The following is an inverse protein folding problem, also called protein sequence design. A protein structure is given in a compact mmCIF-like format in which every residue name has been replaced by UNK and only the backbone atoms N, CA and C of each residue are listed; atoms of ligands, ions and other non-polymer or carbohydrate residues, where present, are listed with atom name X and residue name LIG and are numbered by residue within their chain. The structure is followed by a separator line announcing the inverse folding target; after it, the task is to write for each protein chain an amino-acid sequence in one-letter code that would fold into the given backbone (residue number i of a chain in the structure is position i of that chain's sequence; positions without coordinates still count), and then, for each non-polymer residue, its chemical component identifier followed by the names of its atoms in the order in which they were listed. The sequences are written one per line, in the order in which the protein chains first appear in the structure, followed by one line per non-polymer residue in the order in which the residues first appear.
data_IF_353399409072
#
_entry.id   IF_353399409072
#
_cell.length_a   1.000
_cell.length_b   1.000
_cell.length_c   1.000
_cell.angle_alpha   90.00
_cell.angle_beta   90.00
_cell.angle_gamma   90.00
#
_symmetry.space_group_name_H-M   'P 1'
#
loop_
_entity.id
_entity.type
_entity.pdbx_description
1 polymer ?
#
# COMPACT_ATOMS: atom_id res chain seq x y z
N UNK A 1 -15.29 29.29 -5.17
CA UNK A 1 -15.10 27.78 -5.42
C UNK A 1 -14.36 27.34 -6.37
N UNK A 2 -13.73 26.97 -5.99
CA UNK A 2 -12.55 26.10 -6.98
C UNK A 2 -12.74 24.98 -7.67
N UNK A 3 -13.03 25.41 -9.13
CA UNK A 3 -13.27 23.99 -9.75
C UNK A 3 -12.91 22.37 -9.62
N UNK A 4 -13.05 21.70 -8.88
CA UNK A 4 -12.40 20.18 -8.57
C UNK A 4 -12.73 19.89 -10.21
N UNK A 5 -11.18 19.76 -11.03
CA UNK A 5 -11.19 19.16 -12.12
C UNK A 5 -10.83 17.48 -11.58
N UNK A 6 -11.86 16.90 -12.17
CA UNK A 6 -11.85 15.17 -11.35
C UNK A 6 -10.49 14.80 -11.80
N UNK A 7 -9.67 14.55 -11.24
CA UNK A 7 -8.32 14.44 -11.26
C UNK A 7 -8.21 12.64 -11.69
N UNK A 8 -7.63 12.59 -12.36
CA UNK A 8 -8.22 11.37 -13.75
C UNK A 8 -7.03 10.08 -12.94
N UNK A 9 -7.21 8.90 -12.72
CA UNK A 9 -6.36 7.73 -12.64
C UNK A 9 -5.42 7.78 -13.22
N UNK A 10 -3.62 7.95 -13.16
CA UNK A 10 -2.83 7.52 -13.73
C UNK A 10 -3.03 5.90 -15.08
N UNK A 11 -2.79 6.45 -16.35
CA UNK A 11 -3.29 4.80 -17.07
C UNK A 11 -2.20 4.31 -16.92
N UNK A 12 -1.97 2.82 -16.84
CA UNK A 12 -1.06 1.85 -16.75
C UNK A 12 0.11 1.64 -17.48
N UNK A 13 -0.09 2.45 -18.92
CA UNK A 13 0.99 2.56 -19.37
C UNK A 13 1.79 3.80 -19.04
N UNK A 14 1.83 5.18 -18.43
CA UNK A 14 2.39 5.73 -17.86
C UNK A 14 3.10 5.34 -16.73
N UNK A 15 1.93 4.58 -15.48
CA UNK A 15 2.53 3.67 -14.73
C UNK A 15 4.31 2.85 -14.99
N UNK A 16 3.63 2.27 -16.33
CA UNK A 16 4.66 1.27 -16.39
C UNK A 16 6.13 1.99 -16.95
N UNK A 17 5.92 2.89 -17.79
CA UNK A 17 6.54 4.07 -18.12
C UNK A 17 7.95 4.50 -16.79
N UNK A 18 7.36 4.81 -15.72
CA UNK A 18 7.92 5.38 -14.14
C UNK A 18 8.50 3.96 -13.91
N UNK A 19 7.80 2.95 -13.68
CA UNK A 19 8.98 1.47 -13.31
C UNK A 19 10.08 1.47 -14.33
N UNK A 20 9.92 1.13 -15.36
CA UNK A 20 10.97 1.16 -15.97
C UNK A 20 11.93 2.09 -16.64
N UNK A 21 11.70 3.16 -15.78
CA UNK A 21 12.87 4.28 -15.57
C UNK A 21 13.66 4.28 -14.46
N UNK A 22 13.29 3.11 -13.32
CA UNK A 22 13.76 3.06 -12.01
C UNK A 22 15.20 1.93 -11.94
N UNK A 23 16.35 2.06 -11.57
CA UNK A 23 17.13 1.65 -11.46
C UNK A 23 16.96 0.03 -10.43
N UNK A 24 17.46 -1.11 -10.19
CA UNK A 24 16.97 -2.09 -10.09
C UNK A 24 17.08 -2.31 -8.37
N UNK A 25 18.25 -1.21 -8.38
CA UNK A 25 19.18 -1.48 -7.10
C UNK A 25 18.53 -0.13 -6.03
N UNK A 26 18.08 0.73 -6.10
CA UNK A 26 17.07 1.82 -5.93
C UNK A 26 15.73 2.01 -5.98
N UNK A 27 14.94 1.26 -6.60
CA UNK A 27 13.93 0.82 -6.68
C UNK A 27 13.03 1.02 -5.89
N UNK A 28 13.34 0.41 -4.61
CA UNK A 28 12.39 0.46 -3.59
C UNK A 28 12.40 1.62 -3.08
N UNK A 29 13.24 2.19 -2.81
CA UNK A 29 13.54 3.96 -2.13
C UNK A 29 12.97 4.98 -2.74
N UNK A 30 13.34 4.64 -4.22
CA UNK A 30 12.80 5.63 -5.26
C UNK A 30 11.53 5.24 -5.88
N UNK A 31 10.71 4.90 -5.36
CA UNK A 31 9.06 3.93 -5.95
C UNK A 31 8.67 4.90 -5.73
N UNK A 32 8.06 5.40 -4.69
CA UNK A 32 7.25 6.74 -4.00
C UNK A 32 7.20 8.12 -4.35
N UNK A 33 8.91 7.92 -4.38
CA UNK A 33 9.35 9.87 -4.83
C UNK A 33 9.12 9.59 -6.58
N UNK A 34 9.16 8.63 -7.20
CA UNK A 34 9.07 8.71 -8.69
C UNK A 34 7.41 8.69 -8.88
N UNK A 35 6.85 8.18 -8.54
CA UNK A 35 5.48 8.53 -8.75
C UNK A 35 4.50 9.29 -8.59
N UNK A 36 4.79 9.89 -7.26
CA UNK A 36 4.58 11.36 -6.56
C UNK A 36 4.96 12.35 -7.45
N UNK A 37 6.57 12.16 -8.39
CA UNK A 37 6.78 13.06 -9.19
C UNK A 37 6.25 13.23 -10.34
N UNK A 38 6.03 12.30 -11.13
CA UNK A 38 5.33 11.82 -12.55
C UNK A 38 3.90 12.37 -12.68
N UNK A 39 3.10 12.07 -11.22
CA UNK A 39 2.01 12.21 -10.60
C UNK A 39 0.94 12.98 -10.28
N UNK A 40 1.21 14.52 -10.36
CA UNK A 40 1.04 15.55 -9.43
C UNK A 40 -0.49 15.23 -9.50
N UNK A 41 -1.29 15.16 -7.49
CA UNK A 41 -2.16 15.08 -7.71
C UNK A 41 -2.85 14.06 -7.05
N UNK A 42 -1.45 12.59 -7.17
CA UNK A 42 -1.77 11.72 -6.00
C UNK A 42 -0.55 11.38 -4.71
N UNK A 43 -0.98 11.27 -4.16
CA UNK A 43 0.02 10.72 -2.79
C UNK A 43 0.08 8.64 -3.33
N UNK A 44 1.39 8.83 -3.67
CA UNK A 44 2.10 7.15 -3.52
C UNK A 44 2.70 6.83 -2.12
N UNK A 45 2.85 5.82 -1.44
CA UNK A 45 3.06 4.98 -0.62
C UNK A 45 3.55 3.86 -1.01
N UNK A 46 4.33 3.20 -0.30
CA UNK A 46 5.24 1.60 -0.34
C UNK A 46 5.60 1.09 0.57
N UNK A 47 4.72 -0.05 0.51
CA UNK A 47 4.71 -1.00 1.77
C UNK A 47 5.67 -2.17 1.08
N UNK A 48 6.61 -2.79 1.76
CA UNK A 48 7.35 -3.97 1.70
C UNK A 48 6.45 -5.01 1.34
N UNK A 49 7.04 -6.67 1.17
CA UNK A 49 6.09 -7.58 1.23
C UNK A 49 6.11 -7.90 2.35
N UNK A 50 7.04 -8.03 3.45
CA UNK A 50 6.91 -7.75 5.26
C UNK A 50 6.51 -6.90 5.81
N UNK A 51 6.12 -5.60 5.09
CA UNK A 51 5.28 -4.62 5.82
C UNK A 51 4.18 -5.73 6.47
N UNK A 52 3.93 -5.00 8.08
CA UNK A 52 2.36 -5.43 8.68
C UNK A 52 1.14 -5.04 7.40
N UNK A 53 1.09 -4.01 6.39
CA UNK A 53 0.20 -3.99 5.79
C UNK A 53 -0.61 -4.76 4.38
N UNK A 54 0.97 -5.62 3.95
CA UNK A 54 1.17 -6.35 3.21
C UNK A 54 -0.29 -7.78 3.61
N UNK A 55 -0.68 -7.99 3.23
CA UNK A 55 -1.94 -8.78 3.40
C UNK A 55 -1.57 -10.33 3.36
N UNK A 56 -1.10 -10.66 4.83
CA UNK A 56 -1.38 -11.79 4.91
C UNK A 56 -2.80 -12.30 5.27
N UNK A 57 -3.67 -13.39 3.97
CA UNK A 57 -4.94 -13.32 4.20
C UNK A 57 -4.85 -13.95 5.24
N UNK A 58 -4.58 -14.16 6.42
CA UNK A 58 -4.55 -14.87 8.01
C UNK A 58 -4.12 -13.80 9.11
N UNK A 59 -4.21 -12.43 8.34
CA UNK A 59 -3.67 -11.18 9.47
C UNK A 59 -5.04 -10.66 10.00
N UNK A 60 -4.93 -10.56 11.36
CA UNK A 60 -6.25 -10.12 12.42
C UNK A 60 -6.27 -8.58 12.52
N UNK A 61 -6.71 -7.59 12.19
CA UNK A 61 -6.53 -5.77 12.58
C UNK A 61 -7.65 -5.65 12.94
N UNK A 62 -7.29 -4.62 13.73
CA UNK A 62 -8.50 -3.43 14.37
C UNK A 62 -8.86 -2.93 13.63
N UNK A 63 -10.20 -2.23 14.09
CA UNK A 63 -10.95 -0.76 13.55
C UNK A 63 -9.87 0.24 12.99
N UNK A 64 -8.68 0.48 13.88
CA UNK A 64 -8.06 1.29 13.64
C UNK A 64 -6.77 1.22 13.00
N UNK A 65 -6.37 -0.17 12.39
CA UNK A 65 -5.55 -0.38 11.48
C UNK A 65 -4.32 -1.39 12.55
N UNK A 66 -4.38 -1.19 13.95
CA UNK A 66 -3.94 -2.14 14.75
C UNK A 66 -3.93 -3.75 14.21
N UNK A 67 -2.57 -4.38 14.03
CA UNK A 67 -2.27 -5.73 13.88
C UNK A 67 -2.68 -6.29 15.25
N UNK A 68 -3.24 -7.29 15.30
CA UNK A 68 -3.99 -8.27 16.96
C UNK A 68 -3.27 -9.28 16.59
N UNK A 69 -3.00 -9.96 15.32
CA UNK A 69 -1.80 -11.11 15.32
C UNK A 69 -2.26 -12.23 13.84
N UNK A 70 -2.14 -13.21 14.19
CA UNK A 70 -2.49 -14.17 13.30
C UNK A 70 -4.19 -14.64 13.69
N UNK A 71 -5.27 -14.69 12.41
CA UNK A 71 -6.41 -15.42 12.32
C UNK A 71 -6.87 -16.84 13.06
N UNK A 72 -5.67 -17.83 13.07
CA UNK A 72 -5.92 -18.86 14.02
C UNK A 72 -5.80 -18.89 15.59
N UNK A 73 -4.73 -17.91 15.27
CA UNK A 73 -4.39 -17.80 17.07
C UNK A 73 -4.94 -16.53 17.95
N UNK A 74 -6.03 -16.32 16.75
CA UNK A 74 -6.90 -15.19 17.63
C UNK A 74 -7.68 -15.72 17.82
N UNK A 75 -8.63 -16.06 16.63
CA UNK A 75 -9.91 -17.37 16.80
C UNK A 75 -9.28 -18.79 18.19
N UNK A 76 -8.50 -19.38 18.15
CA UNK A 76 -8.02 -20.14 19.29
C UNK A 76 -8.33 -19.49 20.94
N UNK A 77 -7.69 -18.18 20.57
CA UNK A 77 -7.70 -17.09 21.91
C UNK A 77 -9.06 -16.96 22.46
N UNK A 78 -9.90 -16.56 21.64
CA UNK A 78 -11.27 -15.61 21.36
C UNK A 78 -12.52 -17.38 21.80
N UNK A 79 -11.88 -18.40 21.35
CA UNK A 79 -12.53 -19.55 21.75
C UNK A 79 -12.43 -20.10 22.98
N UNK A 80 -11.12 -19.43 23.67
CA UNK A 80 -10.98 -20.41 24.83
C UNK A 80 -11.66 -19.61 25.94
N UNK A 81 -12.16 -18.18 25.63
CA UNK A 81 -12.72 -17.57 26.73
C UNK A 81 -13.93 -17.46 26.58
N UNK A 82 -14.36 -18.25 25.70
CA UNK A 82 -16.15 -18.39 25.40
C UNK A 82 -16.50 -19.58 26.50
#
# INVERSE_FOLDING_TARGET
MSEEKPVRLPDPASVETVLASLEAQSADAELAPALNKNFPGFAFTVATIDDPYWRNPHAVVAADGTRLGDHRAWVECELAEL
#
